data_IF_618418973898
#
_entry.id   IF_618418973898
#
_cell.length_a   1.000
_cell.length_b   1.000
_cell.length_c   1.000
_cell.angle_alpha   90.00
_cell.angle_beta   90.00
_cell.angle_gamma   90.00
#
_symmetry.space_group_name_H-M   'P 1'
#
loop_
_entity.id
_entity.type
_entity.pdbx_description
1 polymer ?
#
# COMPACT_ATOMS: atom_id res chain seq x y z
N UNK A 1 -20.39 9.42 26.78
CA UNK A 1 -19.53 8.80 27.38
C UNK A 1 -19.50 6.93 26.75
N UNK A 2 -20.65 7.21 25.84
CA UNK A 2 -20.86 6.14 25.44
C UNK A 2 -20.46 5.31 23.99
N UNK A 3 -19.97 6.41 23.03
CA UNK A 3 -19.67 6.12 22.04
C UNK A 3 -18.22 5.86 21.83
N UNK A 4 -17.20 6.45 22.55
CA UNK A 4 -15.60 5.85 22.49
C UNK A 4 -15.61 4.53 22.79
N UNK A 5 -16.56 3.90 23.45
CA UNK A 5 -16.30 2.25 24.03
C UNK A 5 -16.50 1.30 22.82
N UNK A 6 -17.79 1.86 22.03
CA UNK A 6 -17.50 1.37 20.84
C UNK A 6 -17.43 0.94 18.96
N UNK A 7 -16.69 2.20 19.22
CA UNK A 7 -15.48 2.51 18.01
C UNK A 7 -14.35 1.66 18.35
N UNK A 8 -13.77 1.77 19.62
CA UNK A 8 -12.59 0.70 20.50
C UNK A 8 -12.93 -1.00 20.05
N UNK A 9 -13.90 -0.74 20.76
CA UNK A 9 -14.30 -2.93 19.91
C UNK A 9 -14.38 -2.44 19.00
N UNK A 10 -15.01 -1.92 17.84
CA UNK A 10 -15.04 -2.52 16.50
C UNK A 10 -13.43 -2.23 16.01
N UNK A 11 -12.49 -1.69 16.07
CA UNK A 11 -11.23 -1.59 15.94
C UNK A 11 -10.51 -2.76 16.31
N UNK A 12 -10.59 -3.42 17.61
CA UNK A 12 -9.94 -4.45 18.12
C UNK A 12 -10.56 -5.98 17.22
N UNK A 13 -12.14 -5.64 16.93
CA UNK A 13 -12.61 -6.89 16.45
C UNK A 13 -11.88 -6.91 14.87
N UNK A 14 -11.94 -6.00 14.09
CA UNK A 14 -11.23 -6.01 12.61
C UNK A 14 -9.92 -6.38 12.98
N UNK A 15 -9.19 -5.86 13.50
CA UNK A 15 -7.76 -6.11 14.03
C UNK A 15 -7.76 -7.53 14.19
N UNK A 16 -8.26 -8.39 15.26
CA UNK A 16 -8.20 -9.04 15.38
C UNK A 16 -8.67 -10.42 14.52
N UNK A 17 -10.00 -10.46 13.59
CA UNK A 17 -10.34 -10.57 12.95
C UNK A 17 -9.11 -11.03 11.61
N UNK A 18 -8.36 -9.59 11.49
CA UNK A 18 -6.98 -9.34 10.33
C UNK A 18 -6.10 -10.65 10.75
N UNK A 19 -5.98 -10.60 11.88
CA UNK A 19 -4.76 -11.49 12.78
C UNK A 19 -4.99 -13.01 12.86
N UNK A 20 -6.47 -13.03 12.72
CA UNK A 20 -6.92 -14.63 12.51
C UNK A 20 -6.62 -14.90 10.85
N UNK A 21 -7.13 -14.37 10.03
CA UNK A 21 -7.07 -14.53 8.44
C UNK A 21 -5.72 -14.49 7.74
N UNK A 22 -4.42 -13.54 8.61
CA UNK A 22 -3.41 -13.48 8.37
C UNK A 22 -1.95 -14.87 9.16
N UNK A 23 -2.76 -15.84 9.69
CA UNK A 23 -1.76 -16.89 10.07
C UNK A 23 -0.91 -17.80 9.25
N UNK A 24 -1.14 -17.74 7.89
CA UNK A 24 -0.13 -17.78 6.78
C UNK A 24 1.31 -17.28 6.76
N UNK A 25 2.07 -16.88 6.65
CA UNK A 25 3.65 -16.85 6.99
C UNK A 25 3.61 -15.80 5.75
N UNK A 26 3.21 -14.72 5.25
CA UNK A 26 3.46 -14.20 4.50
C UNK A 26 3.27 -12.43 5.50
N UNK A 27 4.06 -11.92 5.33
CA UNK A 27 4.95 -10.95 5.50
C UNK A 27 3.93 -9.96 5.51
N UNK A 28 3.16 -8.82 5.73
CA UNK A 28 2.72 -7.83 5.92
C UNK A 28 3.47 -6.80 4.60
N UNK A 29 3.08 -7.02 3.52
CA UNK A 29 3.88 -6.04 2.87
C UNK A 29 3.95 -4.61 2.68
N UNK A 30 2.34 -4.34 3.81
CA UNK A 30 1.95 -3.28 3.97
C UNK A 30 2.72 -2.44 4.83
N UNK A 31 3.31 -1.64 5.39
CA UNK A 31 3.90 -0.62 6.26
C UNK A 31 3.00 0.50 7.06
N UNK A 32 2.30 1.29 6.10
CA UNK A 32 1.26 2.17 6.65
C UNK A 32 -0.01 1.25 6.92
N UNK A 33 -0.21 1.70 8.55
CA UNK A 33 -1.31 1.67 9.30
C UNK A 33 -1.33 0.41 9.82
N UNK A 34 0.17 -0.59 9.88
CA UNK A 34 0.42 -1.64 10.68
C UNK A 34 1.14 -1.48 11.86
N UNK A 35 0.63 -2.45 12.65
CA UNK A 35 1.32 -2.48 14.05
C UNK A 35 2.73 -3.13 13.87
N UNK A 36 3.31 -1.95 14.71
CA UNK A 36 5.33 -2.19 14.61
C UNK A 36 5.70 -2.00 13.55
N UNK A 37 4.85 -1.35 12.55
CA UNK A 37 5.68 -0.74 11.46
C UNK A 37 5.62 0.96 11.14
N UNK A 38 6.16 1.07 10.52
CA UNK A 38 6.40 2.57 10.28
C UNK A 38 7.37 2.56 9.52
N UNK A 39 7.12 4.63 8.77
CA UNK A 39 7.66 4.95 7.62
C UNK A 39 9.75 4.53 7.81
N UNK A 40 9.96 4.42 8.95
CA UNK A 40 11.81 3.56 9.49
C UNK A 40 11.85 1.87 8.87
N UNK A 41 11.03 1.84 8.82
CA UNK A 41 10.87 0.28 9.00
C UNK A 41 10.16 -0.08 7.25
N UNK A 42 10.03 0.75 6.89
CA UNK A 42 9.71 0.79 5.39
C UNK A 42 10.69 1.00 4.44
N UNK A 43 11.72 2.42 5.11
CA UNK A 43 12.80 2.99 4.32
C UNK A 43 13.66 2.02 4.73
N UNK A 44 14.08 1.34 5.48
CA UNK A 44 15.03 -0.30 5.99
C UNK A 44 15.23 -0.98 4.99
N UNK A 45 14.28 -1.65 4.41
CA UNK A 45 14.18 -3.02 3.59
C UNK A 45 14.46 -2.20 2.44
N UNK A 46 15.03 -1.06 1.52
CA UNK A 46 15.18 -0.25 0.37
C UNK A 46 16.63 0.19 0.93
N UNK A 47 17.47 0.30 1.51
CA UNK A 47 18.44 0.58 2.38
C UNK A 47 19.55 0.41 1.30
N UNK A 48 20.45 1.04 1.18
CA UNK A 48 21.43 1.02 0.46
C UNK A 48 21.00 0.50 -0.99
N UNK A 49 20.38 -0.02 -1.85
CA UNK A 49 19.94 -0.19 -2.71
C UNK A 49 20.42 0.52 -3.76
N UNK A 50 20.63 -0.16 -5.17
CA UNK A 50 21.26 0.94 -6.04
C UNK A 50 20.30 1.79 -6.71
N UNK A 51 18.99 1.50 -7.12
CA UNK A 51 18.05 1.47 -8.08
C UNK A 51 16.72 1.19 -6.64
N UNK A 52 16.02 2.91 -6.85
CA UNK A 52 14.72 3.32 -6.06
C UNK A 52 13.39 3.71 -6.65
N UNK A 53 12.66 3.46 -6.89
CA UNK A 53 11.36 3.75 -7.43
C UNK A 53 10.21 3.88 -6.57
N UNK A 54 10.04 5.04 -6.77
CA UNK A 54 8.71 5.47 -5.67
C UNK A 54 7.49 5.79 -6.78
N UNK A 55 6.36 5.72 -6.52
CA UNK A 55 4.95 5.50 -7.28
C UNK A 55 4.12 5.96 -5.83
N UNK A 56 3.11 6.63 -6.48
CA UNK A 56 1.75 7.27 -5.62
C UNK A 56 0.52 7.13 -5.98
N UNK A 57 -0.89 6.53 -5.79
CA UNK A 57 -1.45 6.78 -6.22
C UNK A 57 -2.41 7.11 -6.08
N UNK A 58 -3.59 7.65 -6.85
CA UNK A 58 -3.90 8.94 -7.26
C UNK A 58 -5.02 8.41 -6.42
N UNK A 59 -5.52 9.66 -5.49
CA UNK A 59 -6.59 9.39 -4.87
C UNK A 59 -6.61 8.55 -3.94
N UNK A 60 -6.06 8.01 -3.45
CA UNK A 60 -6.20 6.85 -2.74
C UNK A 60 -7.63 6.32 -1.77
N UNK A 61 -7.44 7.22 -0.48
CA UNK A 61 -9.29 6.48 0.04
C UNK A 61 -10.16 6.65 -0.74
N UNK A 62 -10.33 7.55 -1.78
CA UNK A 62 -11.45 7.76 -2.68
C UNK A 62 -11.90 6.86 -3.06
N UNK A 63 -10.33 5.93 -3.72
CA UNK A 63 -10.75 4.82 -4.63
C UNK A 63 -11.45 3.81 -3.88
N UNK A 64 -11.85 3.91 -2.62
CA UNK A 64 -12.91 2.84 -1.91
C UNK A 64 -14.04 3.37 -1.18
N UNK A 65 -14.77 3.17 -2.42
CA UNK A 65 -16.28 3.69 -2.20
C UNK A 65 -17.00 2.50 -1.61
N UNK A 66 -18.36 2.65 -1.29
CA UNK A 66 -18.91 2.51 -0.55
C UNK A 66 -19.48 0.49 -1.38
N UNK A 67 -20.08 0.62 -2.43
CA UNK A 67 -19.52 -0.84 -2.90
C UNK A 67 -18.37 -1.64 -3.07
N UNK A 68 -17.48 -0.68 -2.77
CA UNK A 68 -16.01 -1.49 -2.94
C UNK A 68 -15.59 -1.80 -1.58
N UNK A 69 -16.13 -1.09 -0.39
CA UNK A 69 -16.09 -1.83 0.74
C UNK A 69 -17.06 -2.65 0.70
N UNK A 70 -17.85 -3.01 0.67
CA UNK A 70 -19.38 -3.42 0.53
C UNK A 70 -18.87 -5.00 0.35
N UNK A 71 -18.32 -5.06 -1.15
CA UNK A 71 -18.33 -6.04 -1.81
C UNK A 71 -17.30 -7.09 -1.27
N UNK A 72 -16.26 -6.25 -0.75
CA UNK A 72 -14.84 -6.74 -0.06
C UNK A 72 -15.50 -7.56 0.85
N UNK A 73 -16.85 -7.30 1.92
CA UNK A 73 -17.13 -7.77 2.90
C UNK A 73 -17.73 -8.70 2.66
N UNK A 74 -18.50 -8.98 1.31
CA UNK A 74 -19.22 -10.17 0.98
C UNK A 74 -18.38 -11.29 0.34
N UNK A 75 -17.45 -10.91 -0.66
CA UNK A 75 -16.86 -11.69 -1.48
C UNK A 75 -15.26 -12.03 -0.73
N UNK A 76 -14.94 -11.84 0.30
CA UNK A 76 -13.67 -12.14 0.55
C UNK A 76 -14.12 -13.05 1.31
N UNK A 77 -12.92 -14.76 0.76
CA UNK A 77 -13.30 -15.81 1.90
C UNK A 77 -13.05 -15.40 3.12
N UNK A 78 -11.82 -14.81 3.59
CA UNK A 78 -12.11 -14.74 5.09
C UNK A 78 -12.88 -14.00 5.99
N UNK A 79 -13.97 -13.28 5.19
CA UNK A 79 -15.48 -12.73 5.71
C UNK A 79 -16.64 -13.39 5.70
N UNK A 80 -16.84 -13.42 3.99
CA UNK A 80 -17.87 -14.08 3.56
C UNK A 80 -19.44 -13.80 4.37
N UNK A 81 -19.49 -12.35 4.68
CA UNK A 81 -20.41 -12.02 5.18
C UNK A 81 -21.49 -12.06 4.86
N UNK A 82 -22.82 -12.28 5.58
CA UNK A 82 -24.11 -11.34 4.64
C UNK A 82 -24.17 -10.09 4.47
N UNK A 83 -25.01 -10.10 3.36
CA UNK A 83 -25.23 -8.69 2.59
C UNK A 83 -25.67 -7.90 3.25
N UNK A 84 -25.91 -7.75 4.30
CA UNK A 84 -27.06 -6.72 5.27
C UNK A 84 -25.75 -6.12 6.49
N UNK A 85 -25.26 -7.74 6.93
CA UNK A 85 -23.94 -7.13 8.08
C UNK A 85 -22.54 -6.72 7.10
N UNK A 86 -22.51 -6.69 5.74
CA UNK A 86 -21.08 -5.93 5.32
C UNK A 86 -22.35 -4.31 4.32
N UNK A 87 -23.31 -4.41 4.25
CA UNK A 87 -23.96 -3.17 4.17
C UNK A 87 -24.07 -2.10 4.80
N UNK A 88 -24.02 -2.91 6.62
CA UNK A 88 -23.68 -1.94 7.64
C UNK A 88 -22.36 -1.41 8.15
N UNK A 89 -21.28 -2.24 7.68
CA UNK A 89 -20.24 -1.80 7.96
C UNK A 89 -19.75 -1.26 6.84
N UNK A 90 -19.80 -1.15 5.44
CA UNK A 90 -19.83 0.08 4.65
C UNK A 90 -20.51 1.18 4.79
N UNK A 91 -21.63 1.49 5.33
CA UNK A 91 -22.15 2.65 5.75
C UNK A 91 -21.68 3.12 7.28
N UNK A 92 -21.11 2.41 8.21
CA UNK A 92 -20.48 3.08 9.30
C UNK A 92 -19.14 3.49 8.34
N UNK A 93 -18.55 2.96 7.75
CA UNK A 93 -17.48 2.88 7.38
C UNK A 93 -17.02 4.24 6.18
N UNK A 94 -17.94 4.44 5.52
CA UNK A 94 -17.76 5.18 4.32
C UNK A 94 -18.90 6.66 4.79
N UNK A 95 -17.64 7.94 4.29
CA UNK A 95 -18.63 9.32 4.39
C UNK A 95 -18.38 9.32 3.01
N UNK A 96 -19.79 10.26 2.48
CA UNK A 96 -20.09 11.04 0.91
C UNK A 96 -19.60 9.90 0.16
N UNK A 97 -19.51 8.71 0.23
CA UNK A 97 -19.80 7.14 -0.93
C UNK A 97 -18.16 7.04 -0.04
N UNK A 98 -16.99 7.35 0.45
CA UNK A 98 -15.92 7.09 0.39
C UNK A 98 -15.48 6.82 1.62
N UNK A 99 -14.22 6.14 2.19
CA UNK A 99 -13.34 5.85 2.76
C UNK A 99 -12.95 7.36 3.53
N UNK A 100 -13.20 8.19 4.53
CA UNK A 100 -12.67 9.38 4.93
C UNK A 100 -11.11 9.53 5.71
N UNK A 101 -10.56 10.36 4.90
CA UNK A 101 -9.42 10.18 6.05
C UNK A 101 -9.33 10.78 7.28
N UNK A 102 -9.09 10.35 8.00
CA UNK A 102 -8.78 10.30 9.51
C UNK A 102 -9.63 9.88 10.27
N UNK A 103 -10.50 9.20 9.55
CA UNK A 103 -11.98 7.96 10.71
C UNK A 103 -10.91 6.93 10.71
N UNK A 104 -10.86 5.93 11.94
CA UNK A 104 -10.13 5.13 12.59
C UNK A 104 -9.86 3.51 11.84
N UNK A 105 -11.53 3.94 10.94
CA UNK A 105 -11.56 2.30 10.74
C UNK A 105 -10.91 2.38 8.71
N UNK A 106 -11.18 3.51 8.51
CA UNK A 106 -10.25 3.95 6.83
C UNK A 106 -9.24 2.99 6.58
N UNK A 107 -7.64 3.37 7.34
CA UNK A 107 -6.77 2.51 7.61
C UNK A 107 -6.61 1.07 7.35
N UNK A 108 -7.42 0.38 8.54
CA UNK A 108 -7.54 -1.02 8.29
C UNK A 108 -8.35 -1.37 7.24
N UNK A 109 -9.35 -0.78 7.01
CA UNK A 109 -10.35 -1.34 5.60
C UNK A 109 -9.31 -1.11 4.42
N UNK A 110 -8.47 -0.33 4.13
CA UNK A 110 -7.43 0.19 2.84
C UNK A 110 -6.92 -0.90 2.63
N UNK A 111 -6.35 -1.21 4.07
CA UNK A 111 -5.01 -2.50 3.89
C UNK A 111 -5.76 -3.60 3.64
N UNK A 112 -6.79 -4.31 4.06
CA UNK A 112 -7.33 -5.13 3.85
C UNK A 112 -7.76 -5.53 2.60
N UNK A 113 -8.18 -4.62 1.64
CA UNK A 113 -8.80 -4.44 0.47
C UNK A 113 -7.34 -4.40 -0.77
N UNK A 114 -6.60 -3.38 -0.39
CA UNK A 114 -5.03 -3.44 -1.01
C UNK A 114 -4.35 -4.71 -1.09
N UNK A 115 -4.71 -5.66 0.12
CA UNK A 115 -4.09 -6.87 0.35
C UNK A 115 -3.58 -7.53 -1.22
N UNK A 116 -4.90 -8.01 -1.57
CA UNK A 116 -4.58 -8.19 -3.03
C UNK A 116 -3.51 -7.76 -4.09
N UNK A 117 -3.86 -6.42 -4.36
CA UNK A 117 -2.67 -5.88 -5.14
C UNK A 117 -0.99 -5.77 -4.37
N UNK A 118 -1.27 -5.81 -3.08
CA UNK A 118 0.58 -5.96 -2.38
C UNK A 118 1.08 -7.54 -2.73
N UNK A 119 0.21 -8.57 -2.99
CA UNK A 119 0.56 -10.20 -3.33
C UNK A 119 0.99 -10.04 -4.79
N UNK A 120 0.19 -9.29 -5.64
CA UNK A 120 0.38 -9.64 -6.94
C UNK A 120 1.74 -8.40 -7.31
N UNK A 121 2.09 -7.32 -6.78
CA UNK A 121 2.92 -6.48 -7.27
C UNK A 121 4.20 -7.43 -6.36
N UNK A 122 4.22 -7.82 -5.19
CA UNK A 122 5.29 -8.62 -4.41
C UNK A 122 5.52 -9.86 -5.44
N UNK A 123 5.10 -10.20 -6.05
CA UNK A 123 5.23 -11.16 -7.13
C UNK A 123 5.96 -10.91 -8.00
N UNK A 124 5.62 -9.55 -8.65
CA UNK A 124 6.28 -9.18 -9.72
C UNK A 124 7.66 -8.76 -9.57
N UNK A 125 7.67 -8.27 -8.33
CA UNK A 125 9.04 -7.61 -7.76
C UNK A 125 9.88 -8.98 -7.83
N UNK A 126 9.37 -9.77 -7.34
CA UNK A 126 10.37 -11.14 -7.01
C UNK A 126 10.75 -11.51 -7.69
N UNK A 127 10.25 -11.62 -9.13
CA UNK A 127 10.43 -12.04 -10.75
C UNK A 127 11.06 -11.50 -11.03
N UNK A 128 11.50 -10.11 -10.37
CA UNK A 128 12.45 -9.21 -11.65
C UNK A 128 13.51 -8.53 -10.00
N UNK A 129 13.53 -9.68 -9.21
CA UNK A 129 14.98 -9.53 -8.01
C UNK A 129 14.40 -7.90 -7.64
N UNK A 130 13.46 -7.40 -7.19
CA UNK A 130 13.08 -6.36 -6.38
C UNK A 130 12.77 -6.65 -5.42
N UNK A 131 13.10 -5.49 -4.37
CA UNK A 131 12.28 -5.32 -2.81
C UNK A 131 10.82 -4.86 -3.35
N UNK A 132 9.70 -5.38 -2.59
CA UNK A 132 8.46 -4.36 -3.13
C UNK A 132 8.03 -3.77 -1.95
N UNK A 133 7.76 -2.88 -0.92
CA UNK A 133 6.80 -2.28 -0.09
C UNK A 133 5.81 -0.97 -0.15
N UNK A 134 4.79 -1.18 0.73
CA UNK A 134 3.62 0.07 0.61
C UNK A 134 3.37 0.13 1.81
N UNK A 135 3.36 2.15 1.60
CA UNK A 135 3.28 2.72 2.67
C UNK A 135 1.86 3.85 2.58
N UNK A 136 0.82 3.03 3.04
CA UNK A 136 -0.19 3.95 2.50
C UNK A 136 -0.85 3.73 1.09
N UNK A 137 -0.65 4.62 0.22
CA UNK A 137 -0.75 5.70 -0.93
C UNK A 137 0.64 4.84 -1.60
N UNK A 138 2.04 5.43 -1.15
CA UNK A 138 3.25 5.37 -1.51
C UNK A 138 3.42 3.77 -1.66
N UNK A 139 3.88 3.42 -2.91
CA UNK A 139 4.41 2.29 -3.55
C UNK A 139 6.15 1.74 -4.11
N UNK A 140 6.42 1.73 -3.40
CA UNK A 140 8.40 1.51 -3.44
C UNK A 140 8.71 0.02 -3.88
N UNK A 141 9.70 0.28 -5.03
CA UNK A 141 9.89 -1.44 -5.45
C UNK A 141 11.79 -0.63 -5.46
N UNK A 142 12.51 -1.43 -5.09
CA UNK A 142 14.28 -1.11 -5.01
C UNK A 142 14.93 -2.07 -5.38
N UNK A 143 16.06 -2.13 -6.30
CA UNK A 143 17.10 -3.51 -6.38
C UNK A 143 18.24 -3.08 -6.41
N UNK A 144 19.23 -4.18 -6.97
CA UNK A 144 20.82 -3.99 -6.78
C UNK A 144 20.97 -3.71 -8.42
N UNK A 145 20.00 -4.38 -8.98
CA UNK A 145 20.39 -4.71 -10.61
C UNK A 145 21.45 -3.19 -11.29
N UNK A 146 22.03 -3.07 -11.99
CA UNK A 146 22.62 -1.90 -13.00
C UNK A 146 21.69 -1.33 -13.49
N UNK A 147 21.00 -1.99 -14.19
CA UNK A 147 19.56 -1.47 -15.02
C UNK A 147 18.46 -1.96 -13.85
N UNK A 148 17.40 -0.76 -14.19
CA UNK A 148 16.34 -1.10 -13.62
C UNK A 148 15.29 -1.69 -14.36
N UNK A 149 14.86 -2.75 -13.69
CA UNK A 149 14.13 -3.89 -14.81
C UNK A 149 12.62 -3.55 -15.66
N UNK A 150 12.84 -3.36 -16.62
CA UNK A 150 11.91 -2.93 -17.55
C UNK A 150 10.21 -3.71 -17.47
N UNK A 151 9.95 -4.98 -17.11
CA UNK A 151 8.57 -5.15 -16.73
C UNK A 151 7.93 -4.49 -15.38
N UNK A 152 9.13 -3.50 -14.79
CA UNK A 152 8.38 -2.60 -13.62
C UNK A 152 8.20 -1.01 -14.48
N UNK A 153 9.80 -0.25 -14.98
CA UNK A 153 9.50 0.76 -15.55
C UNK A 153 11.21 0.87 -16.11
N UNK A 154 10.83 1.70 -17.01
CA UNK A 154 12.15 2.54 -17.65
C UNK A 154 12.52 3.47 -17.66
N UNK A 155 13.77 4.49 -17.88
CA UNK A 155 14.13 5.80 -17.95
C UNK A 155 14.62 5.70 -18.87
N UNK A 156 13.96 6.56 -19.83
CA UNK A 156 14.50 7.73 -21.27
C UNK A 156 14.77 8.40 -20.96
N UNK A 157 15.68 9.27 -20.86
CA UNK A 157 16.34 10.72 -20.35
C UNK A 157 15.74 11.10 -19.19
N UNK A 158 15.85 10.94 -18.51
CA UNK A 158 14.97 11.28 -17.25
C UNK A 158 13.53 11.33 -17.13
N UNK A 159 12.71 10.73 -18.53
CA UNK A 159 11.20 10.23 -18.45
C UNK A 159 11.28 9.21 -17.69
N UNK A 160 10.30 8.76 -16.86
CA UNK A 160 9.85 7.58 -16.27
C UNK A 160 8.92 7.06 -16.71
N UNK A 161 9.02 6.03 -17.65
CA UNK A 161 7.74 5.12 -18.26
C UNK A 161 7.41 3.93 -17.63
N UNK A 162 6.34 3.92 -16.93
CA UNK A 162 5.73 2.32 -16.06
C UNK A 162 5.42 1.31 -17.25
N UNK A 163 5.66 0.73 -17.22
CA UNK A 163 5.52 -0.95 -17.76
C UNK A 163 3.94 -1.62 -17.36
N UNK A 164 3.72 -1.52 -19.41
CA UNK A 164 1.91 -1.75 -18.93
C UNK A 164 1.73 -2.99 -18.15
N UNK A 165 2.52 -4.22 -17.38
CA UNK A 165 2.22 -5.03 -16.51
C UNK A 165 1.94 -4.44 -15.60
N UNK A 166 2.91 -3.36 -14.88
CA UNK A 166 2.75 -2.96 -13.63
C UNK A 166 1.29 -1.45 -13.35
N UNK A 167 1.13 -1.20 -14.68
CA UNK A 167 0.25 -0.78 -14.31
C UNK A 167 -1.34 -1.16 -14.81
N UNK A 168 -1.89 -2.16 -15.47
CA UNK A 168 -2.54 -3.33 -15.68
C UNK A 168 -2.68 -3.92 -13.93
N UNK A 169 -2.10 -4.17 -13.27
CA UNK A 169 -2.20 -4.59 -12.24
C UNK A 169 -2.72 -3.98 -10.77
N UNK A 170 -1.91 -2.28 -11.37
CA UNK A 170 -3.01 -1.44 -10.55
C UNK A 170 -4.20 -0.76 -11.06
N UNK A 171 -4.27 -1.00 -12.16
CA UNK A 171 -5.31 -0.48 -12.65
C UNK A 171 -6.55 -1.54 -12.45
N UNK A 172 -6.22 -2.72 -12.38
CA UNK A 172 -6.93 -3.80 -12.71
C UNK A 172 -7.76 -4.34 -11.07
N UNK A 173 -6.75 -3.28 -10.36
CA UNK A 173 -6.83 -3.15 -8.49
C UNK A 173 -8.01 -2.35 -8.48
N UNK A 174 -8.06 -1.46 -9.75
CA UNK A 174 -9.07 0.05 -9.09
C UNK A 174 -8.27 1.29 -8.59
N UNK A 175 -6.86 0.95 -8.51
CA UNK A 175 -5.84 2.19 -8.43
C UNK A 175 -5.22 2.88 -9.83
N UNK A 176 -5.30 3.91 -9.87
CA UNK A 176 -4.75 5.35 -10.60
C UNK A 176 -2.75 5.48 -10.37
N UNK A 177 -1.98 5.31 -11.18
CA UNK A 177 -0.68 6.15 -10.63
C UNK A 177 -1.04 7.59 -11.04
N UNK A 178 -0.07 7.90 -9.74
CA UNK A 178 0.14 9.77 -9.96
C UNK A 178 1.42 9.53 -10.54
N UNK A 179 1.30 9.68 -12.13
CA UNK A 179 2.54 10.20 -13.11
C UNK A 179 3.67 11.30 -12.16
N UNK A 180 2.94 12.08 -11.98
CA UNK A 180 3.97 13.31 -11.86
C UNK A 180 4.76 13.34 -10.46
N UNK A 181 4.64 12.26 -9.53
CA UNK A 181 4.77 11.75 -8.35
C UNK A 181 5.66 10.82 -8.77
N UNK A 182 5.90 10.08 -9.54
CA UNK A 182 6.60 9.04 -10.07
C UNK A 182 8.30 9.50 -10.34
N UNK A 183 9.03 8.59 -9.00
CA UNK A 183 10.29 8.96 -9.30
C UNK A 183 11.17 7.60 -9.34
N UNK A 184 12.07 7.87 -10.39
CA UNK A 184 13.31 6.37 -10.05
C UNK A 184 14.50 7.37 -10.12
N UNK A 185 15.09 6.71 -8.74
CA UNK A 185 16.21 7.13 -7.97
C UNK A 185 17.74 6.31 -8.07
N UNK A 186 18.96 6.77 -8.09
CA UNK A 186 19.49 6.20 -8.44
C UNK A 186 20.87 6.35 -7.46
N UNK A 187 21.53 5.84 -7.01
CA UNK A 187 22.81 5.67 -5.90
C UNK A 187 23.96 6.20 -5.91
N UNK A 188 23.47 7.33 -6.92
CA UNK A 188 24.81 8.41 -7.08
C UNK A 188 23.82 9.85 -7.39
N UNK A 189 22.78 9.33 -6.63
CA UNK A 189 21.32 10.64 -6.37
C UNK A 189 21.16 10.48 -5.06
N UNK A 190 20.57 11.13 -5.01
CA UNK A 190 19.81 11.25 -3.18
C UNK A 190 18.50 10.23 -3.31
N UNK A 191 18.38 9.41 -2.74
CA UNK A 191 17.90 8.09 -2.96
C UNK A 191 16.78 8.40 -1.58
N UNK A 192 15.29 8.38 -1.63
CA UNK A 192 14.17 8.43 -0.04
C UNK A 192 13.13 7.92 -0.12
N UNK A 193 12.26 7.21 0.50
CA UNK A 193 11.36 6.10 0.99
C UNK A 193 10.66 6.94 1.94
N UNK A 194 9.41 7.41 1.41
CA UNK A 194 8.39 8.28 2.73
C UNK A 194 8.93 9.56 3.48
N UNK A 195 9.87 9.87 2.30
CA UNK A 195 10.43 10.78 3.18
C UNK A 195 11.75 10.64 3.71
N UNK A 196 12.17 9.37 3.69
CA UNK A 196 13.73 8.73 4.94
C UNK A 196 14.29 8.66 3.47
N UNK A 197 15.63 9.07 4.06
CA UNK A 197 16.94 8.94 3.12
C UNK A 197 17.58 7.49 3.33
N UNK A 198 17.72 6.78 1.82
CA UNK A 198 18.46 5.56 2.07
C UNK A 198 19.70 5.14 1.30
N UNK A 199 20.54 5.97 1.08
CA UNK A 199 21.95 5.57 0.30
C UNK A 199 22.66 4.45 1.25
N UNK A 200 23.13 5.17 2.52
CA UNK A 200 23.87 4.61 2.75
C UNK A 200 23.52 3.86 4.54
N UNK A 201 23.03 5.23 5.10
CA UNK A 201 22.62 4.76 6.36
C UNK A 201 21.07 5.55 6.51
N UNK A 202 20.33 5.17 7.09
CA UNK A 202 19.22 5.61 7.02
C UNK A 202 19.38 7.32 8.15
N UNK A 203 18.51 8.35 7.08
CA UNK A 203 18.31 9.67 8.04
C UNK A 203 17.20 10.28 7.37
N UNK A 204 16.73 11.49 8.22
CA UNK A 204 15.81 12.54 8.16
C UNK A 204 15.91 13.50 7.10
N UNK A 205 15.39 13.76 5.99
CA UNK A 205 15.80 15.07 5.10
C UNK A 205 16.10 16.60 6.29
N UNK A 206 17.30 16.81 6.17
CA UNK A 206 18.18 18.06 7.11
C UNK A 206 17.46 19.21 5.88
N UNK A 207 16.64 20.33 6.71
CA UNK A 207 16.39 21.24 5.51
C UNK A 207 17.74 22.27 5.53
#
# INVERSE_FOLDING_TARGET
FSMNNTHKKGKENLCRIKNQSLKTKEQTLSHGFERNRSILTNAHMHLGKRNVLNLDLKDFFDCFNFGRVRGFFIKNRNFSLDSTIATLIAQIACYKNSLPQGSPCSPVITNLISHALDVRLAKLARKNSCTYTRYADDITFSTNKRIFPSDIATDENGVIFISKKLSSEINRAGFTINETKTRLQYKDSRQDVTGIIVNKTINTKVE
#
